data_IF_898528871235
#
_entry.id   IF_898528871235
#
_cell.length_a   1.000
_cell.length_b   1.000
_cell.length_c   1.000
_cell.angle_alpha   90.00
_cell.angle_beta   90.00
_cell.angle_gamma   90.00
#
_symmetry.space_group_name_H-M   'P 1'
#
loop_
_entity.id
_entity.type
_entity.pdbx_description
1 polymer ?
#
# COMPACT_ATOMS: atom_id res chain seq x y z
N UNK A 1 2.59 1.60 -39.87
CA UNK A 1 3.06 2.32 -38.43
C UNK A 1 2.06 1.79 -37.28
N UNK A 2 1.90 1.02 -36.58
CA UNK A 2 0.82 1.00 -35.64
C UNK A 2 1.19 1.84 -34.32
N UNK A 3 -0.10 3.23 -34.75
CA UNK A 3 -0.10 4.83 -33.70
C UNK A 3 -0.17 3.77 -32.06
N UNK A 4 0.93 4.10 -31.66
CA UNK A 4 1.44 3.82 -29.93
C UNK A 4 0.48 4.56 -29.56
N UNK A 5 -0.32 3.95 -28.87
CA UNK A 5 -1.49 4.59 -28.16
C UNK A 5 -0.64 5.28 -26.70
N UNK A 6 -0.26 6.76 -26.87
CA UNK A 6 0.77 7.76 -25.49
C UNK A 6 0.09 7.32 -24.44
N UNK A 7 -1.47 6.23 -23.85
CA UNK A 7 -1.57 5.92 -22.43
C UNK A 7 -1.01 4.29 -22.22
N UNK A 8 -0.72 3.57 -23.19
CA UNK A 8 0.02 2.48 -23.22
C UNK A 8 1.29 2.49 -23.45
N UNK A 9 1.77 3.24 -23.80
CA UNK A 9 3.08 3.83 -23.99
C UNK A 9 3.82 4.13 -22.53
N UNK A 10 3.23 5.05 -21.67
CA UNK A 10 3.10 5.84 -20.60
C UNK A 10 3.20 4.73 -19.22
N UNK A 11 2.34 3.81 -19.77
CA UNK A 11 2.19 2.63 -18.48
C UNK A 11 3.08 1.41 -18.34
N UNK A 12 3.82 0.97 -19.90
CA UNK A 12 4.68 1.19 -20.18
C UNK A 12 6.44 1.26 -19.69
N UNK A 13 6.57 2.42 -19.49
CA UNK A 13 7.63 3.34 -19.13
C UNK A 13 7.53 3.26 -17.96
N UNK A 14 6.56 3.62 -17.03
CA UNK A 14 6.27 3.31 -15.64
C UNK A 14 6.96 1.99 -15.15
N UNK A 15 6.18 0.62 -16.11
CA UNK A 15 6.54 -0.83 -15.36
C UNK A 15 7.83 -1.07 -15.49
N UNK A 16 8.42 -0.69 -16.83
CA UNK A 16 9.96 -0.77 -16.80
C UNK A 16 10.62 -0.11 -16.26
N UNK A 17 10.98 0.90 -15.55
CA UNK A 17 11.44 1.93 -14.55
C UNK A 17 11.23 1.41 -13.49
N UNK A 18 10.16 1.18 -12.88
CA UNK A 18 9.85 0.65 -11.67
C UNK A 18 10.60 -0.65 -11.33
N UNK A 19 10.34 -1.40 -12.15
CA UNK A 19 11.23 -2.91 -12.12
C UNK A 19 12.82 -2.66 -12.38
N UNK A 20 13.26 -1.89 -12.45
CA UNK A 20 14.94 -1.37 -12.88
C UNK A 20 15.06 -0.69 -11.65
N UNK A 21 14.52 -0.35 -10.99
CA UNK A 21 14.44 0.73 -9.79
C UNK A 21 14.46 -0.61 -8.74
N UNK A 22 13.16 -1.31 -8.90
CA UNK A 22 12.89 -2.06 -7.95
C UNK A 22 14.28 -3.23 -7.56
N UNK A 23 14.45 -3.87 -8.94
CA UNK A 23 15.65 -4.85 -8.45
C UNK A 23 17.01 -4.23 -8.14
N UNK A 24 17.33 -3.06 -8.82
CA UNK A 24 18.62 -2.23 -7.99
C UNK A 24 18.86 -1.97 -6.70
N UNK A 25 17.09 -1.42 -5.87
CA UNK A 25 17.41 -1.36 -4.63
C UNK A 25 17.33 -2.53 -3.81
N UNK A 26 16.87 -3.82 -4.19
CA UNK A 26 16.33 -5.07 -3.40
C UNK A 26 17.80 -5.71 -3.54
N UNK A 27 19.05 -5.32 -4.69
CA UNK A 27 20.17 -6.22 -4.55
C UNK A 27 21.12 -5.32 -4.03
N UNK A 28 20.79 -4.01 -3.19
CA UNK A 28 21.52 -3.33 -2.54
C UNK A 28 21.14 -3.37 -1.31
N UNK A 29 20.04 -3.65 -0.86
CA UNK A 29 19.84 -4.35 0.72
C UNK A 29 19.94 -5.44 0.99
N UNK A 30 19.62 -6.54 -0.16
CA UNK A 30 20.41 -8.23 0.27
C UNK A 30 21.84 -8.11 -0.41
N UNK A 31 22.73 -7.01 -0.50
CA UNK A 31 24.01 -7.15 -0.31
C UNK A 31 24.56 -6.15 0.62
N UNK A 32 23.47 -5.42 1.51
CA UNK A 32 23.66 -4.19 2.21
C UNK A 32 24.85 -3.18 2.04
N UNK A 33 24.64 -3.26 0.85
CA UNK A 33 25.03 -2.11 -0.26
C UNK A 33 24.60 -0.69 -0.20
N UNK A 34 25.42 0.23 0.76
CA UNK A 34 25.05 1.85 0.35
C UNK A 34 23.60 1.75 0.86
N UNK A 35 23.20 2.09 2.04
CA UNK A 35 21.99 2.09 2.83
C UNK A 35 21.10 3.62 2.24
N UNK A 36 22.20 4.79 2.28
CA UNK A 36 21.31 5.87 1.42
C UNK A 36 21.01 5.96 -0.10
N UNK A 37 21.63 5.12 -0.84
CA UNK A 37 21.23 5.16 -2.27
C UNK A 37 19.84 4.05 -2.37
N UNK A 38 20.02 3.17 -1.65
CA UNK A 38 18.50 2.26 -1.42
C UNK A 38 17.57 2.70 -1.16
N UNK A 39 17.93 3.58 0.33
CA UNK A 39 16.28 4.80 0.47
C UNK A 39 15.57 6.02 -0.47
N UNK A 40 16.97 6.49 -1.28
CA UNK A 40 16.81 7.47 -2.07
C UNK A 40 16.07 6.40 -3.36
N UNK A 41 16.50 5.16 -4.24
CA UNK A 41 16.12 4.64 -4.90
C UNK A 41 14.62 4.33 -4.30
N UNK A 42 14.26 4.17 -3.43
CA UNK A 42 12.40 3.51 -2.39
C UNK A 42 11.58 4.75 -3.05
N UNK A 43 12.34 5.87 -2.12
CA UNK A 43 11.54 7.07 -1.94
C UNK A 43 11.70 7.42 -3.57
N UNK A 44 12.24 7.93 -4.44
CA UNK A 44 11.86 7.91 -5.83
C UNK A 44 10.97 7.29 -6.70
N UNK A 45 10.68 5.41 -6.03
CA UNK A 45 9.67 4.95 -6.72
C UNK A 45 8.64 5.10 -6.24
N UNK A 46 8.07 5.80 -4.84
CA UNK A 46 6.52 5.67 -4.28
C UNK A 46 6.47 7.10 -5.08
N UNK A 47 7.58 8.20 -5.38
CA UNK A 47 7.14 9.44 -6.03
C UNK A 47 6.65 9.21 -7.64
N UNK A 48 7.25 8.35 -7.95
CA UNK A 48 7.11 8.03 -9.63
C UNK A 48 5.99 7.55 -9.21
N UNK A 49 5.16 6.69 -9.14
CA UNK A 49 3.88 5.72 -8.54
C UNK A 49 2.84 7.12 -8.11
N UNK A 50 2.78 7.74 -7.33
CA UNK A 50 2.05 8.85 -6.74
C UNK A 50 2.20 10.08 -7.94
N UNK A 51 2.88 10.22 -8.96
CA UNK A 51 3.27 11.43 -10.07
C UNK A 51 2.13 10.90 -11.37
N UNK A 52 2.76 9.92 -11.54
CA UNK A 52 1.85 9.17 -12.51
C UNK A 52 0.55 9.31 -12.55
N UNK A 53 0.22 9.15 -11.15
CA UNK A 53 -1.47 9.34 -11.14
C UNK A 53 -1.98 10.85 -12.31
N UNK A 54 -1.27 10.97 -11.97
CA UNK A 54 -1.62 12.73 -12.65
C UNK A 54 -1.86 12.82 -14.17
N UNK A 55 -1.22 11.81 -14.65
CA UNK A 55 -0.96 11.67 -16.32
C UNK A 55 -2.48 11.43 -17.00
N UNK A 56 -3.57 10.58 -16.47
CA UNK A 56 -4.80 10.53 -16.83
C UNK A 56 -5.68 12.10 -16.29
N UNK A 57 -6.61 11.87 -17.10
CA UNK A 57 -8.09 13.30 -16.65
C UNK A 57 -8.55 12.62 -15.01
N UNK A 58 -9.08 13.49 -14.51
CA UNK A 58 -9.72 13.47 -13.35
C UNK A 58 -10.75 12.89 -12.77
N UNK A 59 -10.80 11.66 -12.35
CA UNK A 59 -12.29 11.11 -12.05
C UNK A 59 -12.79 10.89 -10.47
N UNK A 60 -13.63 11.03 -10.01
CA UNK A 60 -13.58 10.41 -8.51
C UNK A 60 -13.22 9.87 -7.71
N UNK A 61 -12.90 8.55 -8.61
CA UNK A 61 -11.66 7.16 -7.90
C UNK A 61 -10.72 7.31 -8.34
N UNK A 62 -10.04 7.54 -9.42
CA UNK A 62 -8.86 8.24 -9.47
C UNK A 62 -8.03 9.25 -8.16
N UNK A 63 -8.74 10.53 -7.95
CA UNK A 63 -8.66 10.91 -7.37
C UNK A 63 -8.64 10.78 -5.69
N UNK A 64 -9.38 9.69 -5.21
CA UNK A 64 -9.07 8.68 -4.13
C UNK A 64 -8.04 8.33 -3.88
N UNK A 65 -7.74 7.80 -5.16
CA UNK A 65 -6.44 6.99 -5.37
C UNK A 65 -5.08 7.97 -5.68
N UNK A 66 -5.12 8.71 -6.19
CA UNK A 66 -3.80 10.12 -5.95
C UNK A 66 -3.50 10.08 -4.61
N UNK A 67 -4.83 10.80 -3.99
CA UNK A 67 -4.42 11.18 -2.88
C UNK A 67 -4.02 10.40 -1.81
N UNK A 68 -4.66 9.11 -2.06
CA UNK A 68 -4.17 8.24 -1.38
C UNK A 68 -2.21 7.87 -1.42
N UNK A 69 -2.04 7.49 -2.97
CA UNK A 69 -0.63 7.41 -2.86
C UNK A 69 0.13 8.53 -2.22
N UNK A 70 -0.33 10.07 -2.94
CA UNK A 70 0.19 11.20 -1.72
C UNK A 70 0.21 11.17 -0.18
N UNK A 71 -0.30 10.27 0.33
CA UNK A 71 -0.62 10.47 2.05
C UNK A 71 0.58 9.48 1.66
N UNK A 72 0.75 8.36 1.23
CA UNK A 72 1.77 7.17 1.25
C UNK A 72 3.24 7.68 0.80
N UNK A 73 3.12 8.56 0.15
CA UNK A 73 4.55 9.31 -0.39
C UNK A 73 4.96 10.29 1.37
N UNK A 74 4.00 11.12 1.80
CA UNK A 74 4.51 12.00 3.10
C UNK A 74 4.76 10.76 4.44
N UNK A 75 3.64 9.31 4.42
CA UNK A 75 4.36 8.57 5.54
C UNK A 75 5.66 7.69 4.99
N UNK A 76 5.94 7.70 3.76
CA UNK A 76 7.62 6.80 3.77
C UNK A 76 7.99 8.20 3.80
N UNK A 77 8.14 9.77 3.60
CA UNK A 77 8.84 10.91 3.96
C UNK A 77 9.25 10.69 5.46
N UNK A 78 7.94 10.08 6.33
CA UNK A 78 8.41 10.28 7.96
C UNK A 78 9.25 8.63 8.28
N UNK A 79 8.66 7.80 7.83
CA UNK A 79 9.54 6.21 8.30
C UNK A 79 10.03 5.73 7.39
N UNK A 80 10.55 6.37 5.91
CA UNK A 80 11.83 6.26 5.24
C UNK A 80 12.74 6.61 5.23
N UNK A 81 12.71 8.17 4.74
CA UNK A 81 13.58 8.85 4.84
C UNK A 81 14.14 9.83 5.89
N UNK A 82 13.67 10.36 6.53
CA UNK A 82 13.98 10.57 7.78
C UNK A 82 14.00 9.87 9.06
N UNK A 83 13.25 8.93 9.13
CA UNK A 83 12.95 7.48 10.13
C UNK A 83 13.09 8.54 11.75
N UNK A 84 11.84 9.37 11.34
CA UNK A 84 11.53 9.75 12.68
C UNK A 84 9.79 10.69 12.75
N UNK A 85 9.59 10.63 13.83
CA UNK A 85 8.11 10.74 13.71
C UNK A 85 7.35 9.47 13.61
N UNK A 86 7.47 8.30 13.51
CA UNK A 86 6.62 7.47 13.59
C UNK A 86 5.24 7.38 13.78
N UNK A 87 4.99 8.11 14.61
CA UNK A 87 3.21 8.37 15.01
C UNK A 87 2.83 9.50 13.80
N UNK A 88 3.57 10.20 13.43
CA UNK A 88 2.56 10.85 11.98
C UNK A 88 2.96 10.22 10.87
N UNK A 89 3.72 9.08 10.46
CA UNK A 89 3.98 8.48 9.10
C UNK A 89 2.60 7.60 9.58
N UNK A 90 2.51 6.41 10.70
CA UNK A 90 1.23 5.58 10.90
C UNK A 90 0.00 6.74 10.54
N UNK A 91 -0.02 8.03 11.41
CA UNK A 91 -1.30 8.54 11.09
C UNK A 91 -1.80 8.99 9.57
N UNK A 92 -0.44 8.84 8.87
CA UNK A 92 -0.95 9.36 7.48
C UNK A 92 -1.47 7.68 6.84
N UNK A 93 -0.74 6.79 7.14
CA UNK A 93 -1.31 5.86 6.44
C UNK A 93 -2.88 5.37 7.35
N UNK A 94 -3.28 6.02 8.33
CA UNK A 94 -4.72 5.56 8.69
C UNK A 94 -5.77 6.29 7.86
N UNK A 95 -5.40 7.04 7.17
CA UNK A 95 -5.75 8.52 5.96
C UNK A 95 -6.06 7.65 5.06
N UNK A 96 -4.36 6.91 4.68
CA UNK A 96 -4.89 6.00 3.09
C UNK A 96 -5.68 4.86 3.63
N UNK A 97 -5.94 4.67 4.14
CA UNK A 97 -6.96 3.22 4.80
C UNK A 97 -8.18 3.75 4.21
N UNK A 98 -8.40 5.18 5.29
CA UNK A 98 -10.07 5.66 4.74
C UNK A 98 -10.47 6.09 3.73
N UNK A 99 -9.30 6.08 2.76
CA UNK A 99 -9.18 6.65 1.61
C UNK A 99 -9.58 5.34 0.63
N UNK A 100 -8.86 4.45 0.84
CA UNK A 100 -8.96 3.06 0.08
C UNK A 100 -10.52 2.59 0.78
N UNK A 101 -10.79 2.89 2.11
CA UNK A 101 -12.12 2.42 2.46
C UNK A 101 -13.49 2.61 1.29
N UNK A 102 -13.31 4.00 1.08
CA UNK A 102 -13.94 5.46 0.49
C UNK A 102 -14.30 4.83 -0.74
N UNK A 103 -12.97 4.04 -1.51
CA UNK A 103 -13.25 3.77 -2.79
C UNK A 103 -13.69 2.09 -3.08
N UNK A 104 -13.80 1.35 -2.14
CA UNK A 104 -14.47 -0.12 -1.52
C UNK A 104 -15.99 0.51 -1.60
N UNK A 105 -16.42 1.36 -0.74
CA UNK A 105 -18.02 1.69 -0.76
C UNK A 105 -18.63 2.44 -1.75
N UNK A 106 -17.93 3.17 -2.67
CA UNK A 106 -18.43 3.43 -3.61
C UNK A 106 -18.24 2.64 -4.81
N UNK A 107 -17.48 1.57 -4.83
CA UNK A 107 -17.62 0.05 -5.97
C UNK A 107 -18.78 -1.02 -5.61
N UNK A 108 -18.56 -0.63 -4.12
CA UNK A 108 -19.32 -2.01 -3.74
C UNK A 108 -20.98 -2.01 -2.82
N UNK A 109 -21.24 -0.50 -2.24
CA UNK A 109 -22.21 0.12 -1.96
C UNK A 109 -22.30 0.06 -0.51
N UNK A 110 -23.68 -0.35 -0.18
CA UNK A 110 -24.15 -0.59 1.13
C UNK A 110 -23.59 -2.00 1.75
N UNK A 111 -23.46 -2.97 1.10
CA UNK A 111 -22.96 -4.11 1.65
C UNK A 111 -21.65 -3.98 2.45
N UNK A 112 -20.84 -2.95 2.06
CA UNK A 112 -19.66 -2.77 2.89
C UNK A 112 -19.81 -2.32 4.55
N UNK A 113 -20.58 -1.31 4.04
CA UNK A 113 -21.30 -0.57 5.27
C UNK A 113 -21.00 -1.74 6.84
N UNK A 114 -22.15 -2.68 6.32
CA UNK A 114 -22.45 -3.84 7.52
C UNK A 114 -21.38 -4.63 8.07
N UNK A 115 -20.62 -4.64 7.15
CA UNK A 115 -19.03 -4.87 8.02
C UNK A 115 -18.27 -3.87 9.02
N UNK A 116 -18.86 -2.34 8.89
CA UNK A 116 -18.36 -1.78 9.68
C UNK A 116 -18.52 -1.66 11.70
N UNK A 117 -19.52 -2.35 11.72
CA UNK A 117 -19.47 -2.85 13.29
C UNK A 117 -18.34 -3.78 13.68
N UNK A 118 -17.97 -4.63 12.56
CA UNK A 118 -17.17 -5.78 12.71
C UNK A 118 -15.59 -5.21 12.66
N UNK A 119 -15.58 -4.24 11.92
CA UNK A 119 -14.18 -3.34 11.67
C UNK A 119 -14.07 -2.54 13.64
N UNK A 120 -14.85 -1.73 13.64
CA UNK A 120 -14.97 -1.28 14.83
C UNK A 120 -14.90 -2.17 16.04
N UNK A 121 -15.26 -3.66 15.91
CA UNK A 121 -15.04 -4.27 17.11
C UNK A 121 -13.59 -4.86 17.25
N UNK A 122 -13.41 -5.53 16.28
CA UNK A 122 -12.04 -5.93 16.12
C UNK A 122 -10.90 -4.90 16.62
N UNK A 123 -11.08 -3.42 16.16
CA UNK A 123 -9.91 -2.73 16.48
C UNK A 123 -10.53 -2.51 18.09
N UNK A 124 -11.54 -2.30 18.78
CA UNK A 124 -12.04 -1.78 19.76
C UNK A 124 -10.73 -3.27 20.40
N UNK A 125 -10.79 -4.68 20.90
CA UNK A 125 -10.65 -5.48 20.86
C UNK A 125 -9.22 -5.52 20.89
N UNK A 126 -8.34 -5.23 19.42
CA UNK A 126 -7.27 -4.61 19.82
C UNK A 126 -6.41 -3.87 20.43
N UNK A 127 -6.99 -2.81 20.43
CA UNK A 127 -6.96 -1.42 21.57
C UNK A 127 -7.17 -1.92 23.59
N UNK A 128 -8.06 -3.15 23.61
CA UNK A 128 -7.82 -3.42 24.83
C UNK A 128 -6.41 -4.41 24.78
N UNK A 129 -6.47 -5.38 23.92
CA UNK A 129 -5.26 -6.27 24.31
C UNK A 129 -3.85 -5.13 24.57
N UNK A 130 -4.11 -4.09 23.51
CA UNK A 130 -2.62 -3.25 23.93
C UNK A 130 -2.33 -2.63 25.34
N UNK A 131 -3.86 -2.16 26.16
CA UNK A 131 -3.97 -2.12 27.34
C UNK A 131 -3.76 -3.22 28.48
N UNK A 132 -3.80 -4.18 27.96
CA UNK A 132 -3.45 -5.83 28.67
C UNK A 132 -1.91 -5.57 28.32
N UNK A 133 -1.46 -5.35 27.18
CA UNK A 133 -0.06 -5.66 27.45
C UNK A 133 0.81 -4.49 28.16
N UNK A 134 0.69 -3.08 28.70
CA UNK A 134 1.21 -1.99 29.28
C UNK A 134 1.41 -1.46 27.93
N UNK A 135 1.72 -1.61 26.63
CA UNK A 135 2.35 -0.75 25.48
C UNK A 135 1.07 0.33 24.86
N UNK A 136 0.57 0.79 25.52
CA UNK A 136 -0.53 2.07 25.13
C UNK A 136 -0.17 3.12 24.80
N UNK A 137 -0.06 3.58 23.42
CA UNK A 137 0.69 5.11 23.51
C UNK A 137 -0.08 5.38 22.19
N UNK A 138 -0.06 6.68 21.55
CA UNK A 138 -0.62 7.04 20.31
C UNK A 138 0.02 6.26 19.13
N UNK A 139 1.24 5.90 18.76
CA UNK A 139 2.36 5.09 17.86
C UNK A 139 1.35 3.80 17.67
N UNK A 140 1.07 3.11 18.61
CA UNK A 140 0.67 1.60 18.98
C UNK A 140 -0.61 1.37 18.41
N UNK A 141 -1.53 2.73 19.55
CA UNK A 141 -2.89 2.68 18.92
C UNK A 141 -3.28 2.87 17.57
N UNK A 142 -2.40 3.77 16.77
CA UNK A 142 -2.67 4.35 15.84
C UNK A 142 -2.04 2.96 14.90
N UNK A 143 -0.73 2.10 14.60
CA UNK A 143 -1.02 1.39 14.03
C UNK A 143 -2.01 0.20 13.97
N UNK A 144 -2.29 -0.22 15.39
CA UNK A 144 -3.57 -0.98 15.37
C UNK A 144 -4.75 -0.92 14.76
N UNK A 145 -5.01 0.48 14.66
CA UNK A 145 -6.34 0.87 14.03
C UNK A 145 -5.99 0.81 12.54
N UNK A 146 -4.62 0.96 11.71
CA UNK A 146 -4.00 1.30 10.58
C UNK A 146 -4.17 -0.26 10.20
N UNK A 147 -3.52 -1.36 10.63
CA UNK A 147 -3.26 -2.48 10.31
C UNK A 147 -4.02 -3.25 10.37
N UNK A 148 -5.94 -2.89 11.25
CA UNK A 148 -7.18 -3.70 11.23
C UNK A 148 -7.79 -2.94 9.98
N UNK A 149 -7.59 -1.53 9.65
CA UNK A 149 -8.54 -1.48 8.07
C UNK A 149 -7.48 -1.22 7.16
N UNK A 150 -6.00 -2.32 7.14
CA UNK A 150 -5.66 -2.50 6.00
C UNK A 150 -6.43 -4.02 5.73
N UNK A 151 -6.43 -4.72 6.63
CA UNK A 151 -6.86 -6.33 6.83
C UNK A 151 -7.98 -6.66 6.25
N UNK A 152 -9.29 -5.09 6.71
CA UNK A 152 -10.73 -5.34 6.62
C UNK A 152 -10.56 -4.96 4.93
N UNK A 153 -9.68 -3.76 4.05
CA UNK A 153 -9.86 -3.10 3.18
C UNK A 153 -8.89 -4.20 1.70
N UNK A 154 -7.97 -5.07 2.46
CA UNK A 154 -7.87 -6.23 1.67
C UNK A 154 -8.78 -7.59 1.46
N UNK A 155 -9.42 -7.50 2.05
CA UNK A 155 -10.45 -8.77 2.88
C UNK A 155 -11.60 -8.50 1.99
N UNK A 156 -11.97 -7.09 1.59
CA UNK A 156 -13.38 -6.54 1.20
C UNK A 156 -12.90 -6.36 -0.59
N UNK A 157 -11.85 -6.09 -0.23
CA UNK A 157 -11.48 -5.58 -2.35
C UNK A 157 -11.26 -7.11 -2.69
N UNK A 158 -11.08 -8.02 -2.44
CA UNK A 158 -11.40 -9.29 -3.14
C UNK A 158 -12.84 -9.85 -3.49
N UNK A 159 -13.93 -9.14 -2.72
CA UNK A 159 -15.10 -9.34 -3.54
C UNK A 159 -15.22 -8.60 -4.66
N UNK A 160 -14.52 -7.36 -4.59
CA UNK A 160 -14.51 -6.10 -5.67
C UNK A 160 -13.84 -6.99 -7.20
N UNK A 161 -12.91 -7.66 -7.19
CA UNK A 161 -11.96 -8.26 -7.82
C UNK A 161 -12.43 -8.78 -9.00
N UNK A 162 -13.75 -9.05 -8.93
CA UNK A 162 -14.32 -10.03 -10.48
C UNK A 162 -15.23 -9.02 -11.15
N UNK A 163 -14.88 -7.63 -10.70
CA UNK A 163 -15.49 -6.16 -10.96
C UNK A 163 -15.00 -5.92 -12.61
N UNK A 164 -13.84 -5.67 -12.57
CA UNK A 164 -12.83 -5.38 -13.70
C UNK A 164 -11.38 -5.38 -13.41
N UNK A 165 -10.09 -5.31 -14.53
CA UNK A 165 -8.73 -5.40 -14.16
C UNK A 165 -8.12 -4.35 -13.36
N UNK A 166 -8.94 -2.57 -13.06
CA UNK A 166 -8.65 -1.89 -12.10
C UNK A 166 -8.85 -2.52 -10.89
N UNK A 167 -10.06 -3.04 -10.27
CA UNK A 167 -10.54 -3.97 -8.55
C UNK A 167 -9.33 -4.85 -8.67
N UNK A 168 -9.27 -5.66 -9.69
CA UNK A 168 -8.14 -6.98 -9.49
C UNK A 168 -6.75 -6.38 -9.58
N UNK A 169 -5.71 -5.24 -9.79
CA UNK A 169 -4.59 -4.40 -9.69
C UNK A 169 -5.03 -4.15 -8.19
N UNK A 170 -6.16 -3.17 -8.03
CA UNK A 170 -6.13 -3.02 -6.47
C UNK A 170 -6.21 -3.54 -5.50
N UNK A 171 -7.01 -4.86 -5.36
CA UNK A 171 -7.03 -6.04 -4.41
C UNK A 171 -5.79 -6.80 -4.68
N UNK A 172 -5.16 -7.14 -5.54
CA UNK A 172 -3.78 -7.76 -5.27
C UNK A 172 -2.19 -6.69 -4.49
N UNK A 173 -2.47 -5.56 -5.14
CA UNK A 173 -1.85 -4.14 -4.55
C UNK A 173 -1.83 -4.62 -3.06
N UNK A 174 -3.61 -4.24 -2.35
CA UNK A 174 -3.62 -4.39 -1.15
C UNK A 174 -3.24 -5.63 -0.23
N UNK A 175 -3.41 -6.63 -0.93
CA UNK A 175 -3.31 -7.91 -0.11
C UNK A 175 -1.05 -8.18 0.02
N UNK A 176 -0.32 -7.30 -1.13
CA UNK A 176 0.74 -7.42 -1.30
C UNK A 176 1.17 -6.17 0.33
N UNK A 177 0.71 -5.50 0.31
CA UNK A 177 1.13 -4.13 1.58
C UNK A 177 0.18 -4.59 2.26
N UNK A 178 -0.37 -5.47 3.35
CA UNK A 178 -0.62 -6.21 3.66
C UNK A 178 0.52 -7.29 4.14
N UNK A 179 1.15 -7.55 3.15
CA UNK A 179 2.60 -8.56 3.23
C UNK A 179 3.93 -8.30 3.69
N UNK A 180 3.93 -6.91 3.15
CA UNK A 180 4.75 -5.29 3.68
C UNK A 180 4.46 -5.36 4.91
N UNK A 181 3.59 -5.00 5.55
CA UNK A 181 3.11 -4.53 6.87
C UNK A 181 3.35 -5.96 8.22
N UNK A 182 3.25 -7.54 6.96
CA UNK A 182 3.02 -8.06 8.55
C UNK A 182 4.47 -8.20 8.71
N UNK A 183 5.35 -8.32 7.51
CA UNK A 183 7.06 -7.95 7.44
C UNK A 183 7.71 -7.02 8.09
N UNK A 184 6.88 -5.88 8.31
CA UNK A 184 6.90 -4.37 9.24
C UNK A 184 7.03 -4.89 10.69
N UNK A 185 6.17 -5.32 10.93
CA UNK A 185 5.46 -6.22 12.34
C UNK A 185 6.53 -7.16 12.93
N UNK A 186 6.61 -7.67 12.24
CA UNK A 186 8.09 -8.98 12.42
C UNK A 186 9.53 -8.32 12.97
N UNK A 187 9.33 -7.66 12.02
CA UNK A 187 11.11 -6.75 11.90
C UNK A 187 11.05 -5.75 13.41
N UNK A 188 9.78 -6.05 13.96
CA UNK A 188 9.55 -4.72 15.20
C UNK A 188 9.13 -5.41 16.29
N UNK A 189 9.16 -6.83 16.50
CA UNK A 189 8.55 -7.35 17.70
C UNK A 189 9.62 -6.93 18.82
N UNK A 190 8.94 -6.44 19.60
CA UNK A 190 9.84 -6.55 21.08
C UNK A 190 10.37 -7.70 21.64
N UNK A 191 11.53 -7.42 22.10
CA UNK A 191 12.50 -8.65 23.05
C UNK A 191 11.85 -9.11 23.72
N UNK A 192 10.51 -8.76 24.27
CA UNK A 192 9.94 -9.22 25.21
C UNK A 192 8.62 -10.19 24.81
N UNK A 193 8.08 -10.05 23.72
CA UNK A 193 7.47 -10.97 22.47
C UNK A 193 7.14 -12.67 23.49
N UNK A 194 6.45 -12.89 23.98
CA UNK A 194 6.39 -13.95 24.79
C UNK A 194 6.72 -15.70 23.45
N UNK A 195 6.65 -15.13 21.97
CA UNK A 195 7.40 -16.14 21.30
C UNK A 195 8.50 -15.67 20.62
N UNK A 196 9.32 -16.67 20.43
CA UNK A 196 10.45 -16.47 19.91
C UNK A 196 10.33 -16.90 18.49
N UNK A 197 10.73 -15.52 17.41
CA UNK A 197 10.28 -16.00 15.26
C UNK A 197 12.01 -16.66 15.30
N UNK A 198 11.94 -17.73 14.72
CA UNK A 198 12.68 -18.21 13.96
C UNK A 198 14.24 -16.91 13.25
N UNK A 199 15.53 -17.32 13.48
CA UNK A 199 16.33 -16.22 12.39
C UNK A 199 16.01 -16.38 11.42
N UNK A 200 15.44 -17.18 10.42
CA UNK A 200 15.65 -17.29 8.79
C UNK A 200 14.48 -16.56 8.39
N UNK A 201 12.96 -16.37 9.58
CA UNK A 201 12.09 -15.71 9.28
C UNK A 201 11.93 -13.95 9.67
N UNK A 202 13.25 -13.86 10.10
CA UNK A 202 13.54 -12.78 10.74
C UNK A 202 14.40 -11.80 9.62
N UNK A 203 15.07 -12.75 9.07
CA UNK A 203 15.94 -12.38 8.15
C UNK A 203 14.91 -12.38 7.17
N UNK A 204 14.43 -12.86 6.51
CA UNK A 204 13.33 -12.69 5.50
C UNK A 204 12.34 -11.39 5.40
N UNK A 205 12.09 -11.10 6.73
CA UNK A 205 10.71 -10.16 7.26
C UNK A 205 11.64 -8.78 6.74
N UNK A 206 12.73 -8.93 7.07
CA UNK A 206 13.63 -7.56 6.97
C UNK A 206 13.93 -6.98 5.30
N UNK A 207 14.27 -7.43 4.46
CA UNK A 207 14.21 -7.72 3.12
C UNK A 207 12.82 -7.67 2.40
N UNK A 208 11.38 -8.19 2.86
CA UNK A 208 10.12 -8.65 2.72
C UNK A 208 9.19 -7.62 2.85
N UNK A 209 9.87 -6.68 3.82
CA UNK A 209 9.27 -5.37 3.58
C UNK A 209 8.89 -4.64 2.41
N UNK A 210 10.30 -4.03 1.37
CA UNK A 210 10.38 -3.78 0.30
C UNK A 210 10.29 -4.97 -0.24
N UNK A 211 10.38 -6.03 -0.59
CA UNK A 211 10.05 -7.26 -1.94
C UNK A 211 8.15 -7.39 -1.70
N UNK A 212 7.14 -6.61 -1.13
CA UNK A 212 5.92 -6.77 -0.79
C UNK A 212 5.77 -5.17 -1.34
N UNK A 213 6.54 -3.88 -0.51
CA UNK A 213 5.80 -2.45 -0.91
C UNK A 213 6.25 -1.85 -2.39
N UNK A 214 7.10 -1.96 -2.89
CA UNK A 214 6.66 -1.57 -4.27
C UNK A 214 6.16 -2.26 -5.34
N UNK A 215 5.79 -3.18 -5.00
CA UNK A 215 4.55 -4.04 -5.91
C UNK A 215 3.67 -3.51 -5.45
N UNK A 216 3.35 -3.79 -4.17
CA UNK A 216 2.05 -2.88 -4.00
C UNK A 216 1.78 -1.29 -4.47
N UNK A 217 2.72 -0.62 -4.58
CA UNK A 217 2.60 0.77 -4.86
C UNK A 217 2.14 0.89 -6.86
N UNK A 218 3.13 -0.30 -7.29
CA UNK A 218 2.68 0.19 -8.55
C UNK A 218 0.89 -0.52 -9.04
N UNK A 219 0.79 -1.56 -8.04
CA UNK A 219 -0.65 -1.68 -8.79
C UNK A 219 -1.65 -1.33 -8.27
N UNK A 220 -1.71 -0.91 -7.07
CA UNK A 220 -2.27 0.20 -6.58
C UNK A 220 -2.52 1.45 -7.83
N UNK A 221 -1.13 2.11 -8.10
CA UNK A 221 -1.25 3.11 -9.23
C UNK A 221 -1.50 2.47 -10.64
N UNK A 222 -1.68 1.38 -10.65
CA UNK A 222 -2.47 1.15 -12.11
C UNK A 222 -3.73 0.62 -12.21
N UNK A 223 -4.48 0.39 -10.72
CA UNK A 223 -5.36 0.36 -10.74
C UNK A 223 -6.58 1.39 -11.16
N UNK A 224 -5.99 2.75 -11.62
CA UNK A 224 -6.45 4.10 -11.66
C UNK A 224 -7.17 3.70 -13.58
N UNK A 225 -6.23 3.05 -13.62
CA UNK A 225 -6.26 2.97 -16.00
C UNK A 225 -7.35 2.65 -16.12
N UNK A 226 -8.41 3.26 -17.15
CA UNK A 226 -9.59 3.43 -17.61
C UNK A 226 -9.88 1.55 -18.47
N UNK A 227 -11.14 1.43 -17.91
CA UNK A 227 -11.29 0.06 -19.05
C UNK A 227 -10.89 0.24 -20.20
N UNK A 228 -9.91 -0.61 -20.98
CA UNK A 228 -9.75 -0.37 -22.29
C UNK A 228 -11.29 -1.03 -23.22
N UNK A 229 -12.06 -1.66 -23.02
CA UNK A 229 -13.21 -2.09 -23.52
C UNK A 229 -14.23 -0.56 -23.95
N UNK A 230 -14.09 0.36 -22.98
CA UNK A 230 -14.74 1.89 -22.78
C UNK A 230 -14.54 2.76 -24.56
N UNK A 231 -13.11 2.10 -24.61
CA UNK A 231 -12.38 3.34 -25.93
C UNK A 231 -12.61 2.49 -27.37
N UNK A 232 -13.00 0.81 -27.05
CA UNK A 232 -13.51 0.71 -28.43
C UNK A 232 -15.07 1.10 -29.26
N UNK A 233 -16.21 1.99 -27.84
CA UNK A 233 -17.35 1.77 -28.40
C UNK A 233 -17.91 3.63 -28.41
N UNK A 234 -17.20 4.19 -28.57
CA UNK A 234 -16.85 5.49 -28.96
C UNK A 234 -16.20 5.75 -30.01
N UNK A 235 -15.97 4.40 -30.90
CA UNK A 235 -15.38 4.93 -32.47
C UNK A 235 -16.12 3.92 -33.27
N UNK A 236 -17.29 3.82 -32.94
CA UNK A 236 -18.58 3.09 -34.24
C UNK A 236 -19.81 3.80 -34.03
#
# INVERSE_FOLDING_TARGET
>A
MKKTDPAGSAVLLLVLTECILYVFFLMLDLTSSSALLSTILKYCSILLCFFFGFIFGKTKDRILVICALGLTAAADAFLLVLDTNYTAGVLCFCGVQMLYYCRLLRAGGFAFLSFLPIRFLLTGCMFVFLGILHIWNLLTAAGVFYFTQLLFNAAESLALRHISLPYRLFSAGLILFLCCDLCVGLSNLPSAAPFSVPEPVLSFAQNGMWLFYLPSQVLITLSILPDYSSCTSESS
#
